data_IF_947837541019
#
_entry.id   IF_947837541019
#
_cell.length_a   1.000
_cell.length_b   1.000
_cell.length_c   1.000
_cell.angle_alpha   90.00
_cell.angle_beta   90.00
_cell.angle_gamma   90.00
#
_symmetry.space_group_name_H-M   'P 1'
#
loop_
_entity.id
_entity.type
_entity.pdbx_description
1 polymer ?
#
# COMPACT_ATOMS: atom_id res chain seq x y z
N UNK A 1 -25.47 -14.00 -7.21
CA UNK A 1 -23.85 -14.35 -6.27
C UNK A 1 -22.64 -14.42 -7.13
N UNK A 2 -22.63 -12.91 -7.61
CA UNK A 2 -21.54 -11.92 -8.08
C UNK A 2 -19.99 -12.09 -7.43
N UNK A 3 -19.23 -13.44 -7.74
CA UNK A 3 -18.01 -13.13 -7.22
C UNK A 3 -17.38 -13.08 -8.48
N UNK A 4 -17.31 -11.81 -8.49
CA UNK A 4 -16.77 -11.02 -9.82
C UNK A 4 -14.93 -11.40 -9.64
N UNK A 5 -14.05 -12.16 -10.44
CA UNK A 5 -12.69 -12.22 -10.54
C UNK A 5 -12.19 -11.22 -10.69
N UNK A 6 -10.90 -11.13 -10.22
CA UNK A 6 -10.07 -9.66 -10.26
C UNK A 6 -9.81 -10.11 -11.52
N UNK A 7 -10.20 -8.85 -12.02
CA UNK A 7 -9.86 -8.42 -13.49
C UNK A 7 -8.55 -7.94 -13.48
N UNK A 8 -7.88 -7.52 -12.85
CA UNK A 8 -6.63 -7.11 -13.09
C UNK A 8 -5.48 -8.29 -12.89
N UNK A 9 -4.66 -8.75 -13.66
CA UNK A 9 -3.47 -10.26 -13.57
C UNK A 9 -2.21 -9.04 -13.27
N UNK A 10 -2.45 -7.91 -13.27
CA UNK A 10 -0.94 -7.29 -12.88
C UNK A 10 -0.91 -5.95 -11.70
N UNK A 11 -1.87 -6.18 -10.55
CA UNK A 11 -2.11 -5.76 -9.31
C UNK A 11 -0.79 -5.98 -8.53
N UNK A 12 0.09 -5.48 -8.34
CA UNK A 12 1.25 -6.07 -7.53
C UNK A 12 1.86 -4.98 -6.56
N UNK A 13 1.07 -3.75 -5.94
CA UNK A 13 1.02 -2.91 -5.00
C UNK A 13 -0.57 -2.47 -4.60
N UNK A 14 -0.70 -1.94 -3.37
CA UNK A 14 -1.81 -1.64 -3.11
C UNK A 14 -1.57 -0.47 -1.98
N UNK A 15 -1.98 0.18 -1.96
CA UNK A 15 -2.29 1.91 -1.56
C UNK A 15 -3.03 1.65 -0.16
N UNK A 16 -2.92 1.75 1.12
CA UNK A 16 -3.45 1.59 2.17
C UNK A 16 -2.91 2.85 3.39
N UNK A 17 -4.13 3.33 4.22
CA UNK A 17 -4.30 3.61 5.42
C UNK A 17 -4.04 2.83 6.62
N UNK A 18 -3.40 3.56 7.25
CA UNK A 18 -3.23 2.77 8.78
C UNK A 18 -4.43 3.65 9.96
N UNK A 19 -4.92 3.10 10.79
CA UNK A 19 -6.26 4.05 11.31
C UNK A 19 -4.97 5.10 12.41
N UNK A 20 -4.19 4.49 12.83
CA UNK A 20 -3.24 5.22 14.05
C UNK A 20 -1.62 5.32 13.68
N UNK A 21 -0.83 6.12 13.98
CA UNK A 21 0.38 6.08 13.92
C UNK A 21 0.82 5.17 14.42
N UNK A 22 1.18 4.57 15.79
CA UNK A 22 1.13 3.57 16.60
C UNK A 22 1.13 2.30 15.44
N UNK A 23 0.06 2.03 14.47
CA UNK A 23 -0.01 0.96 14.21
C UNK A 23 0.75 1.31 12.88
N UNK A 24 0.84 2.35 11.95
CA UNK A 24 1.73 2.61 10.62
C UNK A 24 3.45 2.33 11.53
N UNK A 25 3.55 2.72 12.42
CA UNK A 25 4.81 2.26 13.11
C UNK A 25 5.16 0.79 13.16
N UNK A 26 4.82 -0.09 13.88
CA UNK A 26 4.54 -0.89 13.81
C UNK A 26 4.13 -1.91 12.44
N UNK A 27 3.82 -1.50 11.36
CA UNK A 27 3.69 -2.07 10.13
C UNK A 27 4.97 -1.56 9.46
N UNK A 28 5.42 -0.46 9.49
CA UNK A 28 6.80 0.06 9.14
C UNK A 28 7.96 -0.40 9.67
N UNK A 29 8.19 -0.39 10.63
CA UNK A 29 9.14 -1.50 11.40
C UNK A 29 9.07 -2.29 10.86
N UNK A 30 8.42 -3.35 10.78
CA UNK A 30 8.05 -4.84 10.18
C UNK A 30 8.16 -4.92 8.63
N UNK A 31 7.88 -4.47 7.96
CA UNK A 31 7.71 -4.58 6.55
C UNK A 31 9.28 -3.37 6.20
N UNK A 32 10.06 -2.68 7.09
CA UNK A 32 11.20 -2.17 6.45
C UNK A 32 12.03 -2.95 5.86
N UNK A 33 11.84 -4.29 6.86
CA UNK A 33 12.87 -5.25 6.92
C UNK A 33 12.59 -6.38 5.39
N UNK A 34 11.28 -6.58 4.95
CA UNK A 34 10.80 -7.23 4.06
C UNK A 34 10.36 -7.20 3.16
N UNK A 35 9.73 -5.48 2.91
CA UNK A 35 9.51 -4.89 1.53
C UNK A 35 10.01 -3.54 1.59
N UNK A 36 9.75 -3.16 0.21
CA UNK A 36 9.62 -1.69 -0.29
C UNK A 36 8.24 -1.01 0.24
N UNK A 37 8.84 -0.40 1.58
CA UNK A 37 7.43 0.66 1.32
C UNK A 37 7.71 1.75 0.90
N UNK A 38 6.70 2.44 0.89
CA UNK A 38 6.76 4.02 0.34
C UNK A 38 5.29 4.79 0.62
N UNK A 39 5.73 5.87 1.93
CA UNK A 39 4.89 6.63 2.45
C UNK A 39 4.67 7.99 1.49
N UNK A 40 3.41 8.21 1.34
CA UNK A 40 2.84 9.24 0.39
C UNK A 40 2.97 10.44 1.42
N UNK A 41 2.88 11.84 1.00
CA UNK A 41 2.31 12.70 1.62
C UNK A 41 1.15 12.91 2.66
N UNK A 42 0.18 12.39 2.10
CA UNK A 42 -0.90 12.23 1.67
C UNK A 42 -1.08 11.37 3.52
N UNK A 43 -0.18 10.47 4.03
CA UNK A 43 -0.98 9.74 5.09
C UNK A 43 -0.88 8.19 4.75
N UNK A 44 -1.07 8.45 3.30
CA UNK A 44 -1.27 6.92 3.02
C UNK A 44 -0.19 6.05 2.65
N UNK A 45 0.09 4.92 2.31
CA UNK A 45 1.13 4.04 2.36
C UNK A 45 0.85 3.33 0.64
N UNK A 46 1.95 2.96 -0.51
CA UNK A 46 2.71 1.84 -0.85
C UNK A 46 3.23 0.81 -0.58
N UNK A 47 2.37 -0.11 -0.81
CA UNK A 47 3.20 -1.68 -0.19
C UNK A 47 2.72 -2.58 -1.59
N UNK A 48 3.71 -3.31 -1.30
CA UNK A 48 3.74 -4.57 -2.87
C UNK A 48 2.63 -5.86 -1.49
N UNK A 49 1.55 -5.92 -2.84
CA UNK A 49 0.84 -6.71 -2.74
C UNK A 49 1.30 -8.01 -1.59
N UNK A 50 2.72 -8.69 -1.46
CA UNK A 50 2.73 -10.06 -0.64
C UNK A 50 2.95 -9.14 0.66
N UNK A 51 2.99 -7.86 0.85
CA UNK A 51 3.37 -7.37 2.28
C UNK A 51 2.11 -7.58 3.30
N UNK A 52 1.05 -7.51 2.26
CA UNK A 52 -0.89 -6.93 2.91
C UNK A 52 -0.55 -8.47 3.46
N UNK A 53 -0.28 -9.52 3.21
CA UNK A 53 -0.39 -11.08 4.05
C UNK A 53 0.24 -10.91 4.92
N UNK A 54 1.63 -10.12 5.36
CA UNK A 54 2.54 -9.84 6.87
C UNK A 54 1.24 -9.30 7.58
N UNK A 55 0.98 -8.14 6.93
CA UNK A 55 0.19 -7.25 7.68
C UNK A 55 -1.25 -7.98 8.57
N UNK A 56 -1.90 -8.67 7.67
CA UNK A 56 -2.68 -9.48 7.74
C UNK A 56 -2.31 -10.70 9.31
N UNK A 57 -1.03 -11.41 8.77
CA UNK A 57 -0.25 -12.51 9.98
C UNK A 57 -0.25 -11.39 11.55
N UNK A 58 0.47 -10.25 10.95
CA UNK A 58 0.94 -9.44 12.68
C UNK A 58 -0.93 -8.78 12.99
N UNK A 59 -1.88 -8.68 12.61
CA UNK A 59 -3.37 -8.24 12.83
C UNK A 59 -2.93 -7.02 12.82
N UNK A 60 -1.96 -6.32 11.86
CA UNK A 60 -2.23 -4.46 11.71
C UNK A 60 -3.34 -4.29 11.19
N UNK A 61 -4.00 -3.45 12.08
CA UNK A 61 -4.96 -2.53 11.79
C UNK A 61 -4.75 -1.72 10.22
N UNK A 62 -5.07 -1.92 8.82
CA UNK A 62 -5.04 -1.51 7.42
C UNK A 62 -6.25 -1.51 6.83
N UNK A 63 -6.67 -0.24 6.29
CA UNK A 63 -7.99 -0.06 5.20
C UNK A 63 -6.76 -0.05 3.73
N UNK A 64 -7.13 -0.97 2.86
CA UNK A 64 -6.78 -0.87 1.47
C UNK A 64 -7.79 0.03 0.99
N UNK A 65 -7.37 1.63 0.49
CA UNK A 65 -7.85 2.65 0.05
C UNK A 65 -8.29 2.02 -1.22
N UNK A 66 -6.52 1.52 -2.04
CA UNK A 66 -6.44 1.54 -3.59
C UNK A 66 -5.99 -0.05 -4.36
N UNK A 67 -6.14 -0.67 -4.91
CA UNK A 67 -5.19 -1.54 -5.38
C UNK A 67 -4.23 -1.11 -6.79
N UNK A 68 -3.26 -0.84 -6.58
CA UNK A 68 -2.51 -0.61 -7.81
C UNK A 68 -1.21 -1.78 -8.81
N UNK A 69 -1.28 -1.23 -9.88
CA UNK A 69 -0.70 -2.00 -10.84
C UNK A 69 1.06 -1.17 -10.65
N UNK A 70 2.02 -1.70 -11.59
CA UNK A 70 3.35 -0.73 -11.49
C UNK A 70 3.50 -0.18 -12.09
N UNK A 71 2.45 0.50 -13.16
CA UNK A 71 2.08 1.53 -14.58
C UNK A 71 1.47 2.79 -13.52
N UNK A 72 0.71 2.54 -12.53
CA UNK A 72 0.01 3.28 -11.52
C UNK A 72 0.38 3.79 -10.36
N UNK A 73 1.65 3.04 -9.78
CA UNK A 73 3.02 3.18 -9.14
C UNK A 73 3.64 4.37 -9.67
N UNK A 74 4.42 4.32 -11.05
CA UNK A 74 5.12 4.94 -11.15
C UNK A 74 4.38 6.67 -11.56
N UNK A 75 3.16 6.62 -12.05
CA UNK A 75 2.40 7.69 -12.43
C UNK A 75 1.94 7.88 -11.19
N UNK A 76 1.42 7.70 -10.18
CA UNK A 76 1.61 8.34 -9.07
C UNK A 76 2.70 8.99 -8.19
N UNK A 77 3.86 8.65 -8.02
CA UNK A 77 5.11 9.03 -7.72
C UNK A 77 5.42 10.32 -8.43
N UNK A 78 5.28 9.90 -10.03
CA UNK A 78 5.67 11.24 -10.66
C UNK A 78 4.62 12.24 -10.70
N UNK A 79 3.39 12.16 -9.91
CA UNK A 79 2.90 13.18 -9.76
C UNK A 79 2.72 13.91 -8.96
N UNK A 80 3.32 13.12 -7.55
CA UNK A 80 3.89 13.66 -6.05
C UNK A 80 4.89 14.35 -6.60
N UNK A 81 5.77 14.01 -7.30
CA UNK A 81 7.33 15.16 -7.57
C UNK A 81 7.11 15.94 -8.74
N UNK A 82 5.72 15.56 -9.38
CA UNK A 82 5.46 17.24 -10.17
C UNK A 82 4.89 18.48 -9.80
N UNK A 83 4.00 17.93 -8.51
CA UNK A 83 3.20 19.24 -7.48
C UNK A 83 4.32 19.21 -6.01
N UNK A 84 4.87 19.68 -5.96
CA UNK A 84 5.77 20.02 -4.77
C UNK A 84 5.19 21.43 -4.34
N UNK A 85 4.22 21.29 -3.35
CA UNK A 85 3.97 22.46 -2.58
C UNK A 85 4.78 22.66 -1.55
#
# INVERSE_FOLDING_TARGET
>A
MERTWSIFPNVKFVKVEFPSDEEAGKALVGLMRRARVTCLRDGTFILPLPAVGWLKEQKVAHKIVQELNQDDVTQTLRDLLANPV
#
